data_IF_853199511472
#
_entry.id   IF_853199511472
#
_cell.length_a   1.000
_cell.length_b   1.000
_cell.length_c   1.000
_cell.angle_alpha   90.00
_cell.angle_beta   90.00
_cell.angle_gamma   90.00
#
_symmetry.space_group_name_H-M   'P 1'
#
loop_
_entity.id
_entity.type
_entity.pdbx_description
1 polymer ?
#
# COMPACT_ATOMS: atom_id res chain seq x y z
N UNK A 1 -6.49 9.16 -1.03
CA UNK A 1 -5.77 10.40 -0.99
C UNK A 1 -4.53 10.23 0.25
N UNK A 2 -3.59 10.46 -0.02
CA UNK A 2 -2.31 10.66 0.85
C UNK A 2 -2.06 12.14 0.80
N UNK A 3 -1.82 12.71 2.30
CA UNK A 3 -1.35 14.10 2.60
C UNK A 3 -0.38 14.24 3.15
N UNK A 4 0.85 15.05 2.87
CA UNK A 4 1.40 15.30 3.80
C UNK A 4 1.69 15.86 4.99
N UNK A 5 2.58 15.42 6.42
CA UNK A 5 2.69 15.75 7.33
C UNK A 5 3.77 16.86 7.77
N UNK A 6 3.55 17.89 8.40
CA UNK A 6 5.04 18.66 9.22
C UNK A 6 5.15 18.09 10.37
N UNK A 7 4.60 17.06 10.89
CA UNK A 7 4.35 17.13 12.21
C UNK A 7 5.58 15.76 12.59
N UNK A 8 6.60 15.69 13.41
CA UNK A 8 7.51 14.63 13.34
C UNK A 8 6.94 13.44 14.69
N UNK A 9 5.81 12.61 13.64
CA UNK A 9 5.47 11.43 13.78
C UNK A 9 6.07 10.32 13.50
N UNK A 10 6.11 9.07 14.31
CA UNK A 10 6.40 7.43 14.09
C UNK A 10 5.46 7.47 13.25
N UNK A 11 6.10 6.61 12.19
CA UNK A 11 5.24 5.51 11.08
C UNK A 11 4.73 4.45 12.19
N UNK A 12 3.11 4.50 11.30
CA UNK A 12 2.50 3.60 12.04
C UNK A 12 2.37 1.87 11.28
N UNK A 13 3.46 1.88 10.59
CA UNK A 13 3.55 0.21 9.74
C UNK A 13 4.32 -0.33 11.27
N UNK A 14 3.78 -1.51 11.38
CA UNK A 14 4.62 -2.28 12.17
C UNK A 14 6.13 -2.84 12.26
N UNK A 15 7.11 -2.25 13.46
CA UNK A 15 8.37 -2.62 13.27
C UNK A 15 9.26 -1.56 12.44
N UNK A 16 8.32 -0.19 12.04
CA UNK A 16 8.91 1.06 11.44
C UNK A 16 9.27 1.61 12.33
N UNK A 17 10.86 2.44 12.32
CA UNK A 17 11.16 3.46 13.18
C UNK A 17 11.12 4.62 12.80
N UNK A 18 10.90 4.66 11.79
CA UNK A 18 11.36 5.84 10.44
C UNK A 18 10.72 6.75 10.96
N UNK A 19 10.73 8.11 11.01
CA UNK A 19 9.50 9.29 10.78
C UNK A 19 8.48 9.47 9.91
N UNK A 20 7.53 9.50 10.11
CA UNK A 20 6.18 9.83 9.30
C UNK A 20 6.51 10.94 7.85
N UNK A 21 6.17 11.03 7.00
CA UNK A 21 6.09 12.13 6.00
C UNK A 21 4.91 12.56 5.21
N UNK A 22 3.83 11.79 5.70
CA UNK A 22 2.79 10.90 5.16
C UNK A 22 1.51 10.93 6.49
N UNK A 23 0.53 11.13 5.72
CA UNK A 23 -0.38 10.82 6.48
C UNK A 23 -2.06 10.22 5.62
N UNK A 24 -2.84 9.47 5.85
CA UNK A 24 -4.45 8.87 5.67
C UNK A 24 -5.16 8.92 6.18
N UNK A 25 -6.35 9.86 5.51
CA UNK A 25 -7.89 9.33 6.54
C UNK A 25 -7.78 8.57 6.98
N UNK A 26 -8.53 7.34 8.25
CA UNK A 26 -9.25 6.67 8.16
C UNK A 26 -10.78 7.05 7.75
N UNK A 27 -11.23 6.15 7.35
CA UNK A 27 -13.13 6.24 6.89
C UNK A 27 -13.56 5.90 7.49
N UNK A 28 -13.50 5.76 9.02
CA UNK A 28 -15.09 5.47 9.58
C UNK A 28 -14.37 5.81 10.93
N UNK A 29 -13.20 6.45 11.66
CA UNK A 29 -12.62 7.12 12.81
C UNK A 29 -11.97 7.80 12.23
N UNK A 30 -12.07 9.71 13.20
CA UNK A 30 -11.30 10.78 13.04
C UNK A 30 -9.81 10.30 13.13
N UNK A 31 -9.18 9.19 13.27
CA UNK A 31 -7.66 8.72 12.48
C UNK A 31 -6.67 8.96 11.77
N UNK A 32 -5.63 9.56 11.75
CA UNK A 32 -5.03 9.14 10.67
C UNK A 32 -3.81 8.49 10.83
N UNK A 33 -3.42 7.66 9.48
CA UNK A 33 -2.79 6.56 9.27
C UNK A 33 -1.23 7.43 8.62
N UNK A 34 -0.25 7.58 9.83
CA UNK A 34 1.36 7.83 9.41
C UNK A 34 1.97 7.34 8.90
N UNK A 35 2.38 8.02 7.53
CA UNK A 35 3.51 6.70 6.90
C UNK A 35 4.74 7.59 6.29
N UNK A 36 6.07 6.39 6.51
CA UNK A 36 6.93 7.47 6.10
C UNK A 36 6.94 7.00 4.35
N UNK A 37 8.05 7.60 3.46
CA UNK A 37 8.47 7.68 2.29
C UNK A 37 8.52 6.11 1.59
N UNK A 38 9.24 6.10 2.31
CA UNK A 38 10.29 4.09 2.04
C UNK A 38 8.92 3.12 2.53
N UNK A 39 7.98 3.01 3.08
CA UNK A 39 6.89 2.07 3.94
C UNK A 39 5.67 2.54 2.01
N UNK A 40 5.55 3.96 2.02
CA UNK A 40 4.94 4.45 0.87
C UNK A 40 4.73 3.55 -0.17
N UNK A 41 6.27 3.45 -0.38
CA UNK A 41 6.96 3.14 -1.82
C UNK A 41 6.74 1.67 -1.84
N UNK A 42 7.12 0.65 -0.61
CA UNK A 42 6.48 -0.84 -0.40
C UNK A 42 5.15 -1.06 -0.99
N UNK A 43 4.20 -0.31 -0.17
CA UNK A 43 3.12 -0.84 -0.41
C UNK A 43 2.17 0.02 -2.24
N UNK A 44 2.79 1.35 -2.54
CA UNK A 44 2.86 0.86 -3.62
C UNK A 44 3.11 0.65 -4.85
N UNK A 45 3.87 -0.40 -4.72
CA UNK A 45 4.66 -2.00 -5.11
C UNK A 45 4.01 -3.07 -5.16
N UNK A 46 3.24 -2.78 -3.80
CA UNK A 46 2.69 -4.27 -3.61
C UNK A 46 0.91 -4.24 -4.20
N UNK A 47 0.83 -3.06 -4.25
CA UNK A 47 -0.59 -2.74 -5.07
C UNK A 47 -0.73 -2.58 -6.91
N UNK A 48 0.85 -2.11 -6.86
CA UNK A 48 1.08 -1.80 -8.47
C UNK A 48 -0.03 -3.03 -9.19
N UNK A 49 -0.50 -2.61 -10.07
CA UNK A 49 -1.60 -4.00 -10.87
C UNK A 49 0.12 -4.80 -11.58
N UNK A 50 0.20 -5.82 -10.90
CA UNK A 50 1.08 -6.62 -11.86
C UNK A 50 1.20 -7.00 -13.15
N UNK A 51 1.05 -6.12 -14.34
CA UNK A 51 0.85 -6.99 -15.72
C UNK A 51 0.88 -8.20 -15.99
N UNK A 52 0.19 -8.93 -16.33
CA UNK A 52 0.07 -10.88 -16.15
C UNK A 52 1.77 -10.82 -17.57
N UNK A 53 2.31 -11.73 -17.26
CA UNK A 53 3.36 -11.68 -17.83
C UNK A 53 3.57 -12.65 -18.88
N UNK A 54 2.22 -13.08 -19.57
CA UNK A 54 1.86 -12.91 -20.90
C UNK A 54 0.09 -13.20 -20.75
N UNK A 55 -0.76 -13.05 -21.78
CA UNK A 55 -1.89 -13.66 -21.77
C UNK A 55 -2.60 -14.90 -21.31
N UNK A 56 -0.78 -15.50 -21.57
CA UNK A 56 -1.21 -17.07 -22.05
C UNK A 56 -1.59 -17.49 -20.06
N UNK A 57 -1.01 -16.51 -18.89
CA UNK A 57 -1.16 -17.40 -17.93
C UNK A 57 -2.62 -16.81 -17.14
N UNK A 58 -3.25 -16.26 -18.12
CA UNK A 58 -4.38 -15.66 -17.50
C UNK A 58 -5.70 -16.70 -18.04
N UNK A 59 -6.01 -17.38 -18.77
CA UNK A 59 -6.20 -18.13 -19.45
C UNK A 59 -6.01 -19.28 -18.52
N UNK A 60 -5.08 -19.96 -18.44
CA UNK A 60 -4.99 -20.99 -17.83
C UNK A 60 -4.98 -20.98 -16.30
N UNK A 61 -5.32 -19.81 -15.64
CA UNK A 61 -5.25 -19.60 -14.76
C UNK A 61 -7.11 -19.69 -14.31
N UNK A 62 -7.72 -19.14 -15.39
CA UNK A 62 -9.40 -19.24 -15.32
C UNK A 62 -9.65 -20.11 -15.81
N UNK A 63 -8.97 -21.40 -16.58
CA UNK A 63 -9.78 -22.86 -16.83
C UNK A 63 -9.38 -23.60 -15.75
N UNK A 64 -8.16 -23.28 -14.98
CA UNK A 64 -8.25 -24.10 -13.51
C UNK A 64 -9.15 -23.53 -12.40
N UNK A 65 -9.72 -22.50 -12.34
CA UNK A 65 -10.38 -21.75 -11.35
C UNK A 65 -12.18 -22.25 -11.79
N UNK A 66 -12.26 -23.32 -12.79
CA UNK A 66 -13.35 -23.14 -13.69
C UNK A 66 -13.67 -25.33 -12.93
N UNK A 67 -12.90 -25.93 -12.85
CA UNK A 67 -13.14 -27.38 -11.87
C UNK A 67 -13.17 -27.01 -10.72
#
# INVERSE_FOLDING_TARGET
MIFETQHKTACDVKNCRNTAEFYLPAKTICGRFYICGSCARKLAEELAPRAPKSPKSVIKRKMEEKI
#
